data_IF_679206530707
#
_entry.id   IF_679206530707
#
_cell.length_a   1.000
_cell.length_b   1.000
_cell.length_c   1.000
_cell.angle_alpha   90.00
_cell.angle_beta   90.00
_cell.angle_gamma   90.00
#
_symmetry.space_group_name_H-M   'P 1'
#
loop_
_entity.id
_entity.type
_entity.pdbx_description
1 polymer ?
#
# COMPACT_ATOMS: atom_id res chain seq x y z
N UNK A 1 -4.26 -4.34 16.39
CA UNK A 1 -4.01 -5.80 15.89
C UNK A 1 -4.83 -6.42 14.95
N UNK A 2 -6.01 -6.79 15.35
CA UNK A 2 -7.31 -7.63 15.20
C UNK A 2 -7.67 -7.47 13.52
N UNK A 3 -7.68 -6.25 13.64
CA UNK A 3 -8.16 -5.38 12.50
C UNK A 3 -7.52 -5.82 10.62
N UNK A 4 -6.39 -5.46 10.85
CA UNK A 4 -5.12 -5.37 10.12
C UNK A 4 -4.91 -6.76 9.58
N UNK A 5 -4.96 -8.22 10.62
CA UNK A 5 -5.01 -9.42 10.47
C UNK A 5 -5.96 -9.83 9.38
N UNK A 6 -7.04 -9.37 9.98
CA UNK A 6 -8.44 -9.50 9.18
C UNK A 6 -8.29 -8.87 7.53
N UNK A 7 -7.49 -7.67 7.36
CA UNK A 7 -7.22 -7.08 6.25
C UNK A 7 -6.39 -7.95 5.39
N UNK A 8 -5.21 -8.00 5.93
CA UNK A 8 -4.44 -8.42 5.51
C UNK A 8 -4.44 -9.93 4.34
N UNK A 9 -5.67 -11.11 5.15
CA UNK A 9 -5.57 -12.49 4.78
C UNK A 9 -6.62 -11.99 3.08
N UNK A 10 -7.39 -11.12 2.62
CA UNK A 10 -8.23 -11.05 1.47
C UNK A 10 -7.29 -10.15 0.69
N UNK A 11 -6.60 -9.59 1.15
CA UNK A 11 -5.64 -8.60 0.65
C UNK A 11 -4.39 -9.16 0.06
N UNK A 12 -3.85 -10.73 0.74
CA UNK A 12 -3.15 -11.28 0.14
C UNK A 12 -3.88 -11.92 -1.16
N UNK A 13 -4.32 -12.73 -0.23
CA UNK A 13 -4.96 -13.93 -1.47
C UNK A 13 -5.57 -13.17 -2.68
N UNK A 14 -5.97 -11.99 -2.76
CA UNK A 14 -6.76 -11.55 -3.98
C UNK A 14 -5.41 -10.74 -5.10
N UNK A 15 -4.08 -10.68 -4.22
CA UNK A 15 -2.87 -9.91 -4.95
C UNK A 15 -2.72 -8.23 -5.05
N UNK A 16 -3.76 -7.91 -4.35
CA UNK A 16 -4.14 -6.68 -4.25
C UNK A 16 -3.06 -5.75 -3.34
N UNK A 17 -2.01 -5.91 -3.22
CA UNK A 17 -0.89 -5.39 -2.92
C UNK A 17 0.05 -5.50 -3.81
N UNK A 18 0.94 -4.44 -4.24
CA UNK A 18 1.69 -4.37 -4.89
C UNK A 18 3.46 -5.27 -4.12
N UNK A 19 4.29 -5.97 -4.56
CA UNK A 19 5.28 -6.72 -4.00
C UNK A 19 6.52 -5.11 -4.08
N UNK A 20 6.27 -4.46 -4.81
CA UNK A 20 6.81 -2.82 -4.84
C UNK A 20 6.06 -1.85 -3.24
N UNK A 21 5.37 -2.37 -2.54
CA UNK A 21 4.96 -1.24 -1.56
C UNK A 21 5.69 -2.24 -0.70
N UNK A 22 6.07 -1.18 0.47
CA UNK A 22 6.94 -1.55 1.29
C UNK A 22 6.41 -1.14 2.96
N UNK A 23 5.87 0.06 2.72
CA UNK A 23 5.15 0.75 3.61
C UNK A 23 4.00 -0.30 4.58
N UNK A 24 3.94 -0.03 5.77
CA UNK A 24 3.10 -0.90 6.70
C UNK A 24 3.07 -2.48 6.65
N UNK A 25 3.93 -3.23 5.70
CA UNK A 25 3.78 -4.43 5.63
C UNK A 25 4.84 -5.10 6.07
N UNK A 26 4.24 -6.50 6.79
CA UNK A 26 5.42 -7.58 8.03
C UNK A 26 6.33 -7.77 6.80
N UNK A 27 7.95 -7.59 7.48
CA UNK A 27 8.77 -8.13 7.08
C UNK A 27 9.57 -7.39 5.88
N UNK A 28 8.74 -5.92 5.69
CA UNK A 28 9.40 -5.06 4.69
C UNK A 28 9.49 -3.62 5.80
N UNK A 29 10.08 -2.82 5.22
CA UNK A 29 11.13 -1.39 5.70
C UNK A 29 11.31 -0.34 4.61
N UNK A 30 11.22 0.83 4.88
CA UNK A 30 11.93 1.84 4.09
C UNK A 30 13.31 1.07 3.60
N UNK A 31 13.96 0.67 4.56
CA UNK A 31 15.41 0.23 3.89
C UNK A 31 15.10 -0.92 2.65
N UNK A 32 14.45 -1.73 2.97
CA UNK A 32 14.33 -2.91 1.98
C UNK A 32 13.40 -1.90 0.82
N UNK A 33 13.03 -0.64 1.03
CA UNK A 33 12.62 0.06 -0.52
C UNK A 33 13.26 0.48 -0.75
N UNK A 34 14.35 0.82 0.02
CA UNK A 34 15.69 1.78 -1.07
C UNK A 34 16.63 0.91 -1.68
N UNK A 35 16.83 -0.45 -0.98
CA UNK A 35 17.61 -1.42 -1.69
C UNK A 35 17.17 -1.34 -3.06
N UNK A 36 15.73 -1.81 -3.03
CA UNK A 36 15.08 -1.72 -4.69
C UNK A 36 14.88 -1.18 -5.72
N UNK A 37 14.79 0.31 -5.11
CA UNK A 37 15.10 1.58 -6.01
C UNK A 37 16.56 1.67 -6.48
N UNK A 38 17.90 1.12 -5.29
CA UNK A 38 18.81 1.63 -6.05
C UNK A 38 19.25 0.38 -6.62
N UNK A 39 18.82 -1.04 -6.76
CA UNK A 39 19.02 -1.85 -7.84
C UNK A 39 18.58 -1.89 -9.16
N UNK A 40 17.47 -1.09 -9.05
CA UNK A 40 16.78 -0.91 -10.17
C UNK A 40 17.72 0.61 -10.85
N UNK A 41 18.25 1.55 -9.84
CA UNK A 41 19.18 2.51 -10.80
C UNK A 41 20.30 2.27 -11.26
N UNK A 42 21.02 1.43 -10.38
CA UNK A 42 22.34 0.88 -10.55
C UNK A 42 22.36 0.42 -12.05
N UNK A 43 21.45 -0.62 -12.58
CA UNK A 43 21.10 -1.52 -13.43
C UNK A 43 20.63 -0.82 -14.87
N UNK A 44 20.15 0.39 -14.43
CA UNK A 44 19.84 1.64 -15.44
C UNK A 44 21.01 2.08 -15.91
N UNK A 45 21.81 2.55 -14.93
CA UNK A 45 23.20 3.29 -14.72
C UNK A 45 24.40 2.26 -15.69
N UNK A 46 24.07 0.83 -15.17
CA UNK A 46 25.19 -0.11 -16.00
C UNK A 46 24.91 -0.41 -17.60
N UNK A 47 23.59 0.13 -18.27
CA UNK A 47 23.06 0.00 -19.52
C UNK A 47 23.16 1.06 -20.23
N UNK A 48 23.43 1.88 -19.69
CA UNK A 48 23.35 3.39 -20.27
C UNK A 48 22.42 4.49 -20.47
N UNK A 49 20.51 3.21 -19.80
CA UNK A 49 19.41 3.51 -19.54
C UNK A 49 19.69 5.15 -19.01
N UNK A 50 18.63 6.28 -19.51
CA UNK A 50 18.65 7.20 -18.76
C UNK A 50 17.16 7.10 -17.79
N UNK A 51 17.14 7.66 -16.71
CA UNK A 51 16.58 7.25 -15.79
C UNK A 51 16.24 9.08 -15.30
N UNK A 52 14.56 8.95 -14.54
CA UNK A 52 13.56 9.61 -13.82
C UNK A 52 12.72 9.18 -12.48
N UNK A 53 13.10 10.36 -11.43
CA UNK A 53 12.65 9.69 -10.29
C UNK A 53 11.48 10.43 -10.22
N UNK A 54 9.93 10.06 -9.72
CA UNK A 54 9.06 10.83 -9.46
C UNK A 54 8.53 10.65 -8.05
N UNK A 55 8.58 11.61 -6.96
CA UNK A 55 8.60 11.55 -5.63
C UNK A 55 7.48 12.34 -5.67
N UNK A 56 5.69 11.56 -5.73
CA UNK A 56 4.87 12.12 -5.15
C UNK A 56 4.42 12.03 -3.59
N UNK A 57 3.90 12.80 -2.68
CA UNK A 57 3.43 13.44 -1.59
C UNK A 57 1.86 13.57 -1.31
N UNK A 58 1.19 13.05 -0.49
CA UNK A 58 -0.09 13.33 -0.34
C UNK A 58 0.04 14.08 1.18
N UNK A 59 -0.72 14.99 1.33
CA UNK A 59 -1.08 15.91 2.07
C UNK A 59 -1.77 15.58 2.74
N UNK A 60 -1.76 14.93 4.19
CA UNK A 60 -3.08 14.73 5.39
C UNK A 60 -3.70 13.68 4.53
N UNK A 61 -2.92 12.14 4.11
CA UNK A 61 -3.75 11.26 3.29
C UNK A 61 -5.11 10.97 4.06
N UNK A 62 -5.13 10.68 5.16
CA UNK A 62 -5.89 10.26 6.43
C UNK A 62 -7.18 11.05 6.54
N UNK A 63 -6.79 12.33 6.42
CA UNK A 63 -7.58 13.52 6.92
C UNK A 63 -8.51 13.25 4.93
N UNK A 64 -8.16 13.45 3.94
CA UNK A 64 -8.73 13.62 2.91
C UNK A 64 -8.85 12.82 2.02
N UNK A 65 -9.30 11.02 2.36
CA UNK A 65 -9.46 10.28 1.80
C UNK A 65 -11.23 10.13 1.95
N UNK A 66 -11.85 9.93 1.27
CA UNK A 66 -13.17 9.91 0.84
C UNK A 66 -13.49 8.47 1.78
N UNK A 67 -14.25 8.68 3.06
CA UNK A 67 -14.51 7.40 3.23
C UNK A 67 -15.97 6.81 2.57
N UNK A 68 -16.28 6.84 1.76
CA UNK A 68 -17.55 6.31 1.17
C UNK A 68 -16.58 5.49 -0.14
N UNK A 69 -15.41 7.11 -1.05
CA UNK A 69 -14.88 5.40 -2.06
C UNK A 69 -13.97 4.30 -1.34
N UNK A 70 -13.50 4.72 -0.14
CA UNK A 70 -12.72 3.70 0.70
C UNK A 70 -13.05 2.50 0.88
N UNK A 71 -14.80 2.34 1.23
CA UNK A 71 -15.66 1.98 1.40
C UNK A 71 -15.63 0.59 0.50
N UNK A 72 -16.67 1.74 -0.90
CA UNK A 72 -16.52 1.32 -2.08
C UNK A 72 -15.57 0.09 -2.69
N UNK A 73 -14.14 0.50 -2.58
CA UNK A 73 -12.88 -0.37 -2.83
C UNK A 73 -13.01 -1.29 -1.85
N UNK A 74 -13.28 -1.35 -0.83
CA UNK A 74 -12.90 -2.80 0.40
C UNK A 74 -14.47 -3.61 0.01
N UNK A 75 -15.36 -3.11 -0.67
CA UNK A 75 -16.02 -4.21 -0.99
C UNK A 75 -15.97 -4.67 -2.39
N UNK A 76 -15.36 -4.02 -3.29
CA UNK A 76 -14.80 -4.44 -4.86
C UNK A 76 -14.02 -5.61 -4.59
N UNK A 77 -13.13 -5.59 -3.45
CA UNK A 77 -11.70 -5.85 -2.86
C UNK A 77 -12.56 -7.45 -2.10
N UNK A 78 -13.88 -7.33 -2.13
CA UNK A 78 -14.13 -8.37 -1.49
C UNK A 78 -14.19 -8.25 0.22
N UNK A 79 -13.91 -7.24 1.06
CA UNK A 79 -13.92 -7.16 2.36
C UNK A 79 -14.87 -6.91 2.81
N UNK A 80 -15.89 -7.73 3.33
CA UNK A 80 -16.96 -7.55 3.90
C UNK A 80 -16.55 -7.56 5.41
N UNK A 81 -18.40 -7.25 6.06
CA UNK A 81 -18.74 -7.58 7.54
C UNK A 81 -17.85 -6.84 8.27
N UNK A 82 -17.30 -7.15 9.56
CA UNK A 82 -16.66 -6.70 10.47
C UNK A 82 -15.81 -6.09 10.26
N UNK A 83 -14.41 -6.08 9.04
CA UNK A 83 -13.65 -5.19 8.90
C UNK A 83 -13.60 -4.27 8.21
N UNK A 84 -14.95 -3.83 7.39
CA UNK A 84 -15.32 -2.74 7.01
C UNK A 84 -15.96 -1.65 8.22
N UNK A 85 -16.68 -2.30 8.68
CA UNK A 85 -17.78 -1.91 9.69
C UNK A 85 -16.63 -1.25 11.17
N UNK A 86 -15.68 -1.88 11.26
CA UNK A 86 -14.31 -1.23 11.97
C UNK A 86 -13.22 -0.29 11.41
N UNK A 87 -13.33 -0.50 10.05
CA UNK A 87 -12.40 1.04 9.27
C UNK A 87 -13.04 1.97 9.30
N UNK A 88 -14.58 1.98 9.42
CA UNK A 88 -15.29 3.33 9.57
C UNK A 88 -15.18 4.00 10.66
N UNK A 89 -15.06 3.23 11.97
CA UNK A 89 -15.48 3.66 12.90
C UNK A 89 -13.81 4.23 13.86
N UNK A 90 -12.99 3.97 12.25
CA UNK A 90 -11.49 4.49 13.24
C UNK A 90 -11.10 5.48 12.18
N UNK A 91 -11.88 5.63 11.02
CA UNK A 91 -11.66 7.04 9.98
C UNK A 91 -12.65 8.28 10.52
N UNK A 92 -13.92 7.84 11.30
CA UNK A 92 -14.50 8.65 12.08
C UNK A 92 -13.97 9.15 13.23
#
# INVERSE_FOLDING_TARGET
MVIVEKLNSPLKLNNLISDHQHGFRKNRSTVSQLVVIHDYIQSALDHGIPIDIILIDLLKAFDRISLRKLIYCLEVYGIKGTAKKLTLSILE
#
